data_IF_975377452067
#
_entry.id   IF_975377452067
#
_cell.length_a   1.000
_cell.length_b   1.000
_cell.length_c   1.000
_cell.angle_alpha   90.00
_cell.angle_beta   90.00
_cell.angle_gamma   90.00
#
_symmetry.space_group_name_H-M   'P 1'
#
loop_
_entity.id
_entity.type
_entity.pdbx_description
1 polymer ?
#
# COMPACT_ATOMS: atom_id res chain seq x y z
N UNK A 1 18.93 3.54 -6.74
CA UNK A 1 20.46 4.11 -6.74
C UNK A 1 20.16 3.72 -4.79
N UNK A 2 21.29 2.76 -4.41
CA UNK A 2 21.16 1.90 -3.39
C UNK A 2 20.85 2.94 -1.34
N UNK A 3 20.75 4.60 -2.28
CA UNK A 3 20.78 5.56 -1.43
C UNK A 3 18.84 5.70 -0.93
N UNK A 4 18.34 5.24 -1.97
CA UNK A 4 16.99 5.73 -2.08
C UNK A 4 15.78 4.23 -1.39
N UNK A 5 16.12 3.74 -0.54
CA UNK A 5 15.79 2.66 0.40
C UNK A 5 15.93 2.71 1.76
N UNK A 6 14.85 2.84 1.97
CA UNK A 6 15.16 2.63 3.98
C UNK A 6 15.03 1.07 4.53
N UNK A 7 15.69 0.45 3.78
CA UNK A 7 16.15 -1.28 4.17
C UNK A 7 17.05 -1.52 4.81
N UNK A 8 17.83 -1.14 5.47
CA UNK A 8 18.34 -1.33 6.59
C UNK A 8 17.68 -1.53 8.69
N UNK A 9 17.59 -2.48 8.61
CA UNK A 9 17.06 -2.40 9.84
C UNK A 9 17.45 -2.07 10.73
N UNK A 10 17.38 -1.18 11.75
CA UNK A 10 18.13 -1.00 12.71
C UNK A 10 17.82 -1.50 14.07
N UNK A 11 16.69 -1.52 14.26
CA UNK A 11 15.78 -2.97 15.42
C UNK A 11 14.34 -2.99 15.04
N UNK A 12 13.96 -3.77 15.72
CA UNK A 12 12.61 -4.44 15.42
C UNK A 12 12.20 -4.66 16.96
N UNK A 13 10.31 -4.78 17.34
CA UNK A 13 10.08 -5.34 18.36
C UNK A 13 8.99 -5.43 18.42
N UNK A 14 8.33 -6.85 19.33
CA UNK A 14 7.31 -7.69 19.40
C UNK A 14 6.34 -6.00 20.75
N UNK A 15 6.16 -5.47 20.48
CA UNK A 15 5.26 -4.67 21.05
C UNK A 15 3.52 -5.25 21.73
N UNK A 16 3.32 -6.36 21.32
CA UNK A 16 2.25 -6.83 21.85
C UNK A 16 2.03 -8.36 21.24
N UNK A 17 2.30 -9.58 21.75
CA UNK A 17 1.75 -10.81 21.74
C UNK A 17 0.62 -11.34 22.58
N UNK A 18 -0.89 -10.87 22.55
CA UNK A 18 -1.45 -10.95 23.04
C UNK A 18 -2.54 -12.20 22.26
N UNK A 19 -3.89 -11.97 22.94
CA UNK A 19 -5.00 -13.24 22.41
C UNK A 19 -5.69 -12.17 21.48
N UNK A 20 -5.40 -11.00 21.84
CA UNK A 20 -6.83 -9.95 20.95
C UNK A 20 -5.86 -9.64 19.69
N UNK A 21 -4.28 -9.39 19.36
CA UNK A 21 -3.58 -8.91 18.52
C UNK A 21 -1.93 -9.00 18.69
N UNK A 22 -1.43 -9.33 17.87
CA UNK A 22 0.43 -8.97 17.70
C UNK A 22 0.61 -8.17 17.16
N UNK A 23 1.30 -7.29 17.51
CA UNK A 23 1.66 -6.25 17.56
C UNK A 23 3.29 -6.05 17.07
N UNK A 24 3.87 -5.17 15.85
CA UNK A 24 5.28 -5.36 15.60
C UNK A 24 6.19 -3.90 15.49
N UNK A 25 7.12 -3.50 15.65
CA UNK A 25 7.54 -2.22 14.81
C UNK A 25 9.05 -2.74 14.37
N UNK A 26 9.16 -1.32 13.60
CA UNK A 26 9.92 -1.77 12.63
C UNK A 26 10.85 -0.22 12.57
N UNK A 27 12.61 -0.45 12.97
CA UNK A 27 13.08 0.90 12.48
C UNK A 27 14.34 0.59 11.30
N UNK A 28 14.44 1.50 10.19
CA UNK A 28 15.27 0.93 9.43
C UNK A 28 15.57 2.44 8.43
N UNK A 29 16.56 1.85 8.59
CA UNK A 29 17.28 3.59 7.41
C UNK A 29 17.82 3.10 6.00
N UNK A 30 18.36 4.39 4.99
CA UNK A 30 19.15 4.46 4.38
C UNK A 30 20.58 3.88 4.67
N UNK A 31 21.04 3.74 3.14
CA UNK A 31 22.61 3.36 3.39
C UNK A 31 23.39 4.38 3.93
N UNK A 32 23.08 5.67 3.33
CA UNK A 32 23.56 7.12 3.79
C UNK A 32 23.07 7.55 5.40
N UNK A 33 22.07 6.87 5.59
CA UNK A 33 21.31 7.34 7.15
C UNK A 33 20.83 8.71 7.02
N UNK A 34 20.43 9.02 5.80
CA UNK A 34 20.17 10.50 5.66
C UNK A 34 18.18 10.18 5.82
N UNK A 35 17.96 9.18 5.57
CA UNK A 35 16.33 8.87 6.00
C UNK A 35 16.04 7.96 6.24
N UNK A 36 14.70 7.80 7.38
CA UNK A 36 14.25 6.46 8.32
C UNK A 36 12.92 6.12 8.14
N UNK A 37 12.25 5.20 8.37
CA UNK A 37 11.01 4.39 7.95
C UNK A 37 11.35 3.67 9.05
N UNK A 38 10.27 4.46 9.81
CA UNK A 38 9.00 3.10 11.49
C UNK A 38 8.05 2.78 10.30
N UNK A 39 7.78 1.52 11.12
CA UNK A 39 6.78 0.80 10.16
C UNK A 39 6.16 0.12 11.39
N UNK A 40 4.59 0.22 11.93
CA UNK A 40 3.76 -0.32 12.99
C UNK A 40 2.97 -1.24 12.42
N UNK A 41 3.01 -2.30 12.87
CA UNK A 41 1.82 -3.75 12.01
C UNK A 41 1.53 -3.78 13.36
N UNK A 42 0.09 -4.33 13.01
CA UNK A 42 -0.86 -4.93 13.91
C UNK A 42 -1.78 -5.81 12.95
N UNK A 43 -1.67 -7.53 13.75
CA UNK A 43 -2.70 -8.29 13.27
C UNK A 43 -3.67 -8.64 14.35
N UNK A 44 -4.98 -7.85 14.19
CA UNK A 44 -6.47 -8.45 15.05
C UNK A 44 -6.85 -9.90 14.89
N UNK A 45 -6.68 -9.87 15.75
CA UNK A 45 -7.64 -11.64 15.89
C UNK A 45 -9.31 -11.81 16.35
N UNK A 46 -9.42 -10.29 16.57
CA UNK A 46 -11.16 -10.60 16.22
C UNK A 46 -11.57 -9.79 15.01
N UNK A 47 -10.79 -9.51 14.03
CA UNK A 47 -10.91 -9.55 12.72
C UNK A 47 -12.26 -11.15 12.06
N UNK A 48 -13.37 -10.65 11.23
CA UNK A 48 -14.17 -11.84 10.91
C UNK A 48 -13.09 -12.72 9.93
N UNK A 49 -11.76 -11.74 9.30
CA UNK A 49 -11.35 -12.20 8.06
C UNK A 49 -9.43 -11.63 8.34
N UNK A 50 -8.97 -12.26 7.95
CA UNK A 50 -7.50 -12.44 8.23
C UNK A 50 -7.29 -10.81 7.58
N UNK A 51 -6.44 -10.05 8.20
CA UNK A 51 -6.34 -8.82 8.51
C UNK A 51 -5.18 -8.28 8.90
N UNK A 52 -4.86 -7.33 8.37
CA UNK A 52 -2.97 -6.24 8.82
C UNK A 52 -3.38 -4.86 8.93
N UNK A 53 -2.87 -4.35 9.55
CA UNK A 53 -3.11 -2.86 10.07
C UNK A 53 -1.60 -2.24 9.79
N UNK A 54 -1.35 -1.22 9.20
CA UNK A 54 0.11 -0.55 9.05
C UNK A 54 -0.20 0.79 9.11
N UNK A 55 0.85 1.53 10.19
CA UNK A 55 1.19 2.36 9.94
C UNK A 55 2.52 2.78 10.07
N UNK A 56 2.91 3.73 8.95
CA UNK A 56 4.68 4.19 8.33
C UNK A 56 4.77 5.36 8.40
N UNK A 57 5.92 5.81 8.65
CA UNK A 57 6.01 6.94 9.41
C UNK A 57 7.96 7.41 8.43
N UNK A 58 7.67 7.92 7.27
CA UNK A 58 9.15 8.40 6.70
C UNK A 58 10.11 9.43 7.77
N UNK A 59 10.98 9.86 7.81
CA UNK A 59 11.29 11.19 8.77
C UNK A 59 12.78 11.22 7.70
N UNK A 60 13.03 12.52 7.02
CA UNK A 60 14.20 12.71 6.59
C UNK A 60 15.03 12.92 8.06
N UNK A 61 16.38 12.88 8.07
CA UNK A 61 17.29 12.74 8.82
C UNK A 61 18.16 13.84 9.00
N UNK A 62 18.86 14.02 7.62
CA UNK A 62 19.68 15.24 6.78
C UNK A 62 19.28 15.45 5.51
N UNK A 63 18.77 14.61 4.68
CA UNK A 63 18.13 15.07 3.66
C UNK A 63 17.80 13.72 2.54
N UNK A 64 16.78 13.99 1.86
CA UNK A 64 15.94 12.77 0.72
C UNK A 64 16.40 13.61 -0.34
N UNK A 65 17.34 12.88 -1.28
CA UNK A 65 17.22 13.58 -2.85
C UNK A 65 16.42 13.07 -3.65
N UNK A 66 15.36 12.09 -3.59
CA UNK A 66 14.59 11.18 -4.75
C UNK A 66 13.59 12.11 -4.63
N UNK A 67 12.94 12.38 -6.02
CA UNK A 67 11.23 12.93 -6.21
C UNK A 67 10.23 11.48 -5.81
N UNK A 68 10.80 10.83 -5.35
CA UNK A 68 9.70 9.55 -4.75
C UNK A 68 9.98 9.50 -3.49
N UNK A 69 8.47 9.03 -2.33
CA UNK A 69 8.93 8.31 -1.70
C UNK A 69 7.51 7.39 -1.45
N UNK A 70 8.25 5.89 -1.48
CA UNK A 70 7.32 4.86 -1.85
C UNK A 70 6.91 4.25 -0.32
N UNK A 71 5.83 4.16 0.38
CA UNK A 71 5.12 3.35 1.43
C UNK A 71 4.66 2.15 1.60
N UNK A 72 4.17 1.64 -0.03
CA UNK A 72 3.39 0.81 -0.61
C UNK A 72 4.34 0.48 -1.27
N UNK A 73 4.99 -1.21 -1.53
CA UNK A 73 5.59 -1.70 -2.53
C UNK A 73 5.10 -3.23 -2.58
N UNK A 74 3.78 -3.43 -2.58
CA UNK A 74 3.18 -4.86 -2.76
C UNK A 74 3.40 -5.36 -3.39
N UNK A 75 4.50 -6.71 -3.03
CA UNK A 75 4.79 -7.94 -3.87
C UNK A 75 4.35 -9.26 -3.45
N UNK A 76 3.21 -9.61 -3.79
CA UNK A 76 3.06 -10.56 -2.81
C UNK A 76 3.43 -12.46 -3.77
N UNK A 77 3.93 -12.02 -5.17
CA UNK A 77 4.38 -13.16 -5.32
C UNK A 77 5.59 -13.50 -5.76
N UNK A 78 6.44 -14.52 -5.77
CA UNK A 78 7.57 -14.75 -5.56
C UNK A 78 8.55 -14.52 -7.13
N UNK A 79 7.95 -14.10 -8.22
CA UNK A 79 8.33 -14.20 -9.38
C UNK A 79 7.75 -12.96 -10.36
N UNK A 80 8.14 -12.75 -11.54
CA UNK A 80 7.61 -11.67 -12.57
C UNK A 80 6.44 -12.73 -13.59
N UNK A 81 6.66 -14.02 -13.21
CA UNK A 81 5.81 -14.78 -14.22
C UNK A 81 4.49 -14.80 -13.84
N UNK A 82 3.87 -14.63 -14.85
CA UNK A 82 1.83 -14.13 -14.35
C UNK A 82 1.53 -15.25 -14.13
N UNK A 83 1.60 -16.28 -14.76
CA UNK A 83 1.15 -17.64 -14.31
C UNK A 83 1.28 -18.20 -13.16
N UNK A 84 2.26 -17.60 -12.25
CA UNK A 84 2.49 -18.24 -10.95
C UNK A 84 1.74 -16.86 -10.06
N UNK A 85 0.80 -16.03 -10.62
CA UNK A 85 0.44 -14.86 -9.70
C UNK A 85 -0.99 -15.68 -9.27
N UNK A 86 -1.45 -14.86 -7.72
CA UNK A 86 -2.98 -15.49 -7.55
C UNK A 86 -4.52 -15.05 -7.88
N UNK A 87 -4.04 -13.93 -8.29
CA UNK A 87 -4.92 -12.65 -9.17
C UNK A 87 -5.28 -12.57 -10.52
N UNK A 88 -6.45 -12.23 -10.83
CA UNK A 88 -6.54 -12.01 -12.57
C UNK A 88 -6.27 -10.70 -12.96
N UNK A 89 -6.83 -9.78 -11.61
CA UNK A 89 -6.93 -8.22 -11.99
C UNK A 89 -6.90 -7.19 -10.73
N UNK A 90 -6.35 -5.98 -10.94
CA UNK A 90 -6.26 -5.35 -9.79
C UNK A 90 -7.37 -3.92 -9.90
N UNK A 91 -7.89 -3.85 -9.50
CA UNK A 91 -9.19 -2.47 -9.07
C UNK A 91 -8.74 -1.77 -7.93
N UNK A 92 -8.37 -0.23 -8.98
CA UNK A 92 -8.52 0.68 -7.94
C UNK A 92 -10.18 1.59 -7.85
N UNK A 93 -10.04 2.56 -6.69
CA UNK A 93 -11.26 3.07 -6.69
C UNK A 93 -10.99 4.45 -5.56
N UNK A 94 -10.66 5.64 -6.19
CA UNK A 94 -10.87 7.35 -5.99
C UNK A 94 -11.99 8.00 -4.87
N UNK A 95 -11.87 8.68 -4.40
CA UNK A 95 -12.95 9.00 -3.37
C UNK A 95 -13.92 10.23 -4.56
N UNK A 96 -13.88 10.14 -5.82
CA UNK A 96 -14.65 10.85 -6.47
C UNK A 96 -15.56 9.89 -7.29
N UNK A 97 -15.51 8.46 -6.61
CA UNK A 97 -16.05 7.43 -7.72
C UNK A 97 -15.84 6.68 -8.74
N UNK A 98 -14.44 7.41 -9.06
CA UNK A 98 -13.91 6.79 -10.48
C UNK A 98 -13.33 5.72 -10.04
N UNK A 99 -12.42 5.02 -11.09
CA UNK A 99 -12.39 3.02 -11.10
C UNK A 99 -11.33 3.03 -12.05
N UNK A 100 -10.25 2.42 -11.70
CA UNK A 100 -9.50 1.91 -12.73
C UNK A 100 -9.19 1.01 -12.59
N UNK A 101 -9.51 -0.03 -13.55
CA UNK A 101 -9.09 -1.58 -13.97
C UNK A 101 -8.07 -2.24 -14.44
N UNK A 102 -6.91 -3.21 -14.25
CA UNK A 102 -5.82 -3.84 -14.63
C UNK A 102 -5.95 -5.03 -14.83
N UNK A 103 -6.12 -6.01 -16.10
CA UNK A 103 -5.99 -7.08 -16.28
C UNK A 103 -4.92 -7.98 -16.12
N UNK A 104 -4.46 -8.97 -15.45
CA UNK A 104 -3.33 -9.43 -15.46
C UNK A 104 -3.04 -10.78 -16.47
N UNK A 105 -3.67 -11.11 -17.44
CA UNK A 105 -3.49 -11.72 -18.33
C UNK A 105 -3.66 -11.18 -19.75
N UNK A 106 -2.27 -11.37 -20.32
CA UNK A 106 -1.41 -10.48 -21.43
C UNK A 106 -1.96 -9.90 -22.29
N UNK A 107 -3.05 -8.54 -22.33
CA UNK A 107 -2.23 -7.90 -23.75
C UNK A 107 -2.01 -6.32 -23.14
N UNK A 108 -0.82 -6.23 -23.54
CA UNK A 108 -0.92 -4.37 -23.79
C UNK A 108 -1.24 -3.23 -23.28
N UNK A 109 -1.23 -3.27 -21.85
CA UNK A 109 -1.65 -1.79 -21.24
C UNK A 109 -1.08 -1.26 -20.54
N UNK A 110 0.23 -1.37 -20.76
CA UNK A 110 1.11 -0.07 -20.36
C UNK A 110 0.55 1.60 -20.36
N UNK A 111 0.16 1.16 -19.44
CA UNK A 111 -1.03 2.56 -18.80
C UNK A 111 -0.81 3.04 -17.58
N UNK A 112 0.45 4.05 -17.69
CA UNK A 112 0.31 5.02 -16.36
C UNK A 112 -0.99 5.66 -16.28
N UNK A 113 -1.34 5.11 -15.76
CA UNK A 113 -3.23 5.65 -15.13
C UNK A 113 -2.70 6.02 -13.64
N UNK A 114 -1.99 6.92 -13.38
CA UNK A 114 -1.80 7.55 -12.36
C UNK A 114 -2.92 8.29 -11.52
N UNK A 115 -3.06 8.02 -10.20
CA UNK A 115 -4.72 9.23 -9.65
C UNK A 115 -3.73 9.90 -8.74
N UNK A 116 -4.43 11.26 -8.19
CA UNK A 116 -3.53 12.13 -7.51
C UNK A 116 -4.42 11.89 -6.14
N UNK A 117 -5.09 11.12 -5.57
CA UNK A 117 -5.97 11.11 -4.74
C UNK A 117 -5.65 11.22 -3.00
N UNK A 118 -6.02 11.83 -2.16
CA UNK A 118 -5.71 11.91 -0.78
C UNK A 118 -6.24 11.27 -0.11
N UNK A 119 -7.15 9.61 -0.47
CA UNK A 119 -7.50 8.07 -0.07
C UNK A 119 -7.95 7.22 -1.39
N UNK A 120 -7.04 5.82 -0.86
CA UNK A 120 -6.85 5.06 -1.98
C UNK A 120 -7.57 3.87 -1.62
N UNK A 121 -8.42 3.26 -2.38
CA UNK A 121 -8.43 1.69 -2.74
C UNK A 121 -8.74 0.91 -3.30
N UNK A 122 -7.67 -0.13 -3.13
CA UNK A 122 -7.42 -1.19 -4.20
C UNK A 122 -7.45 -2.64 -3.81
N UNK A 123 -8.77 -3.52 -5.25
CA UNK A 123 -8.27 -4.79 -4.67
C UNK A 123 -7.24 -5.68 -5.61
N UNK A 124 -6.93 -6.80 -5.36
CA UNK A 124 -6.03 -7.74 -5.88
C UNK A 124 -7.04 -8.85 -5.85
N UNK A 125 -7.67 -8.79 -7.59
CA UNK A 125 -8.88 -10.04 -6.99
C UNK A 125 -8.96 -10.74 -8.34
N UNK A 126 -9.87 -11.53 -8.24
CA UNK A 126 -10.21 -12.82 -9.21
C UNK A 126 -9.16 -14.34 -8.50
N UNK A 127 -8.96 -14.38 -7.39
CA UNK A 127 -8.64 -14.97 -6.61
C UNK A 127 -9.23 -16.45 -5.88
N UNK A 128 -8.78 -17.59 -6.31
CA UNK A 128 -9.22 -18.92 -5.43
C UNK A 128 -8.85 -18.83 -4.09
N UNK A 129 -7.79 -17.98 -3.58
CA UNK A 129 -7.48 -17.76 -2.36
C UNK A 129 -8.08 -17.01 -1.43
N UNK A 130 -8.22 -15.86 -2.21
CA UNK A 130 -9.26 -14.87 -1.45
C UNK A 130 -8.35 -13.75 -1.98
N UNK A 131 -9.44 -12.55 -2.17
CA UNK A 131 -8.98 -11.15 -2.98
C UNK A 131 -8.10 -10.78 -1.69
N UNK A 132 -7.51 -9.74 -2.08
CA UNK A 132 -6.56 -8.74 -0.48
C UNK A 132 -6.93 -7.21 -1.23
N UNK A 133 -7.77 -6.74 -0.62
CA UNK A 133 -8.72 -5.25 -0.38
C UNK A 133 -7.40 -4.64 0.35
N UNK A 134 -7.38 -3.16 -0.24
CA UNK A 134 -6.32 -2.66 0.40
C UNK A 134 -7.12 -1.29 0.69
N UNK A 135 -6.95 -0.15 1.95
CA UNK A 135 -7.64 0.85 1.86
C UNK A 135 -6.30 1.62 2.52
N UNK A 136 -5.76 2.79 1.95
CA UNK A 136 -4.75 3.82 2.15
C UNK A 136 -5.68 5.24 2.86
N UNK A 137 -5.15 5.32 3.47
CA UNK A 137 -6.08 6.98 4.62
C UNK A 137 -4.75 7.89 3.81
N UNK A 138 -5.21 9.27 4.06
CA UNK A 138 -4.64 10.11 3.91
C UNK A 138 -3.28 10.58 4.62
N UNK A 139 -2.16 10.84 4.07
CA UNK A 139 -1.12 10.83 4.59
C UNK A 139 -1.11 12.11 5.37
N UNK A 140 0.03 12.26 6.97
CA UNK A 140 0.23 13.40 7.32
C UNK A 140 1.66 13.89 7.24
N UNK A 141 1.83 15.17 6.16
CA UNK A 141 0.90 15.88 6.25
C UNK A 141 0.15 15.51 4.86
N UNK A 142 -1.56 15.73 4.86
CA UNK A 142 -2.17 15.48 3.50
C UNK A 142 -1.17 16.29 2.10
N UNK A 143 -1.13 15.51 1.51
CA UNK A 143 -0.63 15.25 0.18
C UNK A 143 -1.68 14.52 -0.92
N UNK A 144 -1.71 14.41 -1.92
CA UNK A 144 -1.59 13.69 -2.78
C UNK A 144 -0.83 12.19 -2.76
N UNK A 145 -1.41 11.22 -3.08
CA UNK A 145 -0.69 9.67 -3.58
C UNK A 145 -0.82 9.49 -5.14
N UNK A 146 0.38 9.61 -5.47
CA UNK A 146 0.83 8.82 -6.92
C UNK A 146 0.66 6.89 -6.60
N UNK A 147 -0.24 6.70 -7.45
CA UNK A 147 -0.31 5.30 -7.94
C UNK A 147 0.12 4.59 -9.15
N UNK A 148 0.65 3.43 -9.20
CA UNK A 148 0.45 2.51 -10.25
C UNK A 148 0.64 1.31 -10.41
N UNK A 149 0.40 0.53 -11.45
CA UNK A 149 0.79 -0.87 -11.59
C UNK A 149 2.08 -0.74 -12.26
N UNK A 150 3.63 -1.34 -11.20
CA UNK A 150 4.41 -1.80 -12.45
C UNK A 150 3.95 -2.04 -13.90
N UNK A 151 5.39 -1.90 -14.58
CA UNK A 151 5.27 -2.23 -15.94
C UNK A 151 5.84 -3.84 -16.14
N UNK A 152 6.04 -4.22 -14.92
CA UNK A 152 6.31 -5.90 -15.07
C UNK A 152 5.06 -6.58 -14.73
N UNK A 153 4.23 -5.68 -13.79
CA UNK A 153 2.92 -6.24 -13.44
C UNK A 153 2.93 -6.83 -11.76
N UNK A 154 3.90 -6.69 -11.21
CA UNK A 154 4.48 -7.80 -9.74
C UNK A 154 4.54 -6.79 -8.45
N UNK A 155 4.28 -5.63 -8.81
CA UNK A 155 3.84 -4.89 -7.46
C UNK A 155 3.17 -3.55 -7.74
N UNK A 156 2.26 -3.08 -6.57
CA UNK A 156 1.56 -1.91 -6.75
C UNK A 156 2.43 -0.91 -6.15
N UNK A 157 2.97 0.05 -6.50
CA UNK A 157 3.01 1.38 -5.76
C UNK A 157 2.00 2.67 -5.62
N UNK A 158 2.36 2.91 -3.77
CA UNK A 158 2.00 3.87 -3.73
C UNK A 158 3.26 4.86 -3.05
N UNK A 159 2.77 6.05 -3.41
CA UNK A 159 3.85 7.00 -3.54
C UNK A 159 3.55 8.37 -3.26
N UNK A 160 4.61 9.25 -2.56
CA UNK A 160 4.55 10.94 -2.88
C UNK A 160 5.66 11.45 -3.62
N UNK A 161 5.19 12.51 -4.39
CA UNK A 161 6.13 13.19 -4.71
C UNK A 161 6.16 14.79 -3.95
N UNK A 162 7.63 14.42 -3.11
CA UNK A 162 7.14 15.93 -2.38
C UNK A 162 7.55 17.00 -3.74
N UNK A 163 6.95 17.98 -3.26
CA UNK A 163 7.10 19.53 -4.24
C UNK A 163 8.92 19.81 -4.53
N UNK A 164 9.59 19.85 -3.07
CA UNK A 164 10.99 20.36 -3.66
C UNK A 164 12.15 19.20 -3.29
N UNK A 165 13.04 19.00 -4.07
CA UNK A 165 14.51 17.76 -3.74
C UNK A 165 15.21 19.19 -3.48
N UNK A 166 16.14 18.91 -2.87
CA UNK A 166 16.21 17.87 -1.58
C UNK A 166 15.16 18.08 -0.66
N UNK A 167 14.90 17.26 -0.23
CA UNK A 167 13.48 17.50 1.11
C UNK A 167 14.47 17.53 2.55
N UNK A 168 14.07 18.34 3.25
CA UNK A 168 14.96 18.91 4.28
C UNK A 168 15.11 17.97 5.34
N UNK A 169 15.88 18.16 6.44
CA UNK A 169 16.42 17.23 7.78
C UNK A 169 14.57 17.61 8.74
N UNK A 170 14.20 16.68 9.23
CA UNK A 170 13.09 17.08 10.20
C UNK A 170 11.99 17.17 9.56
N UNK A 171 11.33 16.33 7.95
CA UNK A 171 10.52 16.39 7.20
C UNK A 171 9.97 15.41 7.76
N UNK A 172 8.35 15.05 7.64
CA UNK A 172 7.93 13.53 8.41
C UNK A 172 6.63 13.36 7.60
N UNK A 173 6.55 12.24 6.55
CA UNK A 173 5.16 11.62 5.91
C UNK A 173 5.18 10.61 6.52
N UNK A 174 3.51 10.17 7.36
CA UNK A 174 2.81 9.25 7.96
C UNK A 174 1.18 8.83 7.11
N UNK A 175 1.68 7.53 6.91
CA UNK A 175 0.55 7.32 6.40
C UNK A 175 0.30 5.31 6.77
N UNK A 176 -1.10 5.54 6.50
CA UNK A 176 -2.14 4.22 7.35
C UNK A 176 -2.55 3.44 6.15
N UNK A 177 -2.77 2.23 6.20
CA UNK A 177 -3.06 1.23 5.71
C UNK A 177 -3.64 -0.01 6.19
N UNK A 178 -4.91 -0.28 5.38
CA UNK A 178 -5.16 -1.86 5.87
C UNK A 178 -5.44 -2.75 4.69
N UNK A 179 -4.77 -4.10 5.19
CA UNK A 179 -5.29 -4.95 4.24
C UNK A 179 -6.27 -6.63 4.84
N UNK A 180 -7.24 -6.39 4.12
CA UNK A 180 -7.93 -7.69 4.21
C UNK A 180 -8.16 -8.57 3.41
N UNK A 181 -8.58 -9.58 3.58
CA UNK A 181 -8.74 -10.81 2.68
C UNK A 181 -10.01 -10.94 2.77
N UNK A 182 -10.85 -10.94 1.34
CA UNK A 182 -12.21 -10.76 0.82
C UNK A 182 -12.55 -11.85 -0.40
N UNK A 183 -13.66 -12.64 -0.09
CA UNK A 183 -14.08 -13.61 -0.63
C UNK A 183 -13.46 -14.65 -1.51
N UNK A 184 -13.43 -14.77 -2.76
CA UNK A 184 -12.74 -15.80 -3.94
C UNK A 184 -12.78 -15.13 -5.25
N UNK A 185 -12.64 -16.08 -6.41
CA UNK A 185 -12.45 -15.86 -7.71
C UNK A 185 -14.22 -15.82 -8.10
N UNK A 186 -15.34 -15.63 -7.45
CA UNK A 186 -16.53 -15.00 -7.72
C UNK A 186 -16.94 -13.99 -7.28
N UNK A 187 -16.21 -13.56 -5.98
CA UNK A 187 -16.39 -11.91 -5.88
C UNK A 187 -16.33 -11.16 -7.45
N UNK A 188 -17.63 -10.22 -7.35
CA UNK A 188 -17.75 -9.68 -8.79
C UNK A 188 -17.39 -7.95 -8.49
N UNK A 189 -16.55 -7.62 -9.81
CA UNK A 189 -16.39 -6.35 -9.59
C UNK A 189 -17.44 -4.86 -8.98
N UNK A 190 -18.25 -5.25 -9.18
CA UNK A 190 -19.05 -4.21 -8.80
C UNK A 190 -19.47 -4.60 -7.33
N UNK A 191 -19.64 -5.55 -6.41
CA UNK A 191 -19.42 -5.75 -5.02
C UNK A 191 -18.01 -4.94 -4.74
N UNK A 192 -17.21 -5.68 -5.13
CA UNK A 192 -15.75 -4.60 -4.90
C UNK A 192 -15.39 -3.33 -5.23
N UNK A 193 -16.40 -2.72 -6.26
CA UNK A 193 -16.52 -1.12 -6.18
C UNK A 193 -17.41 -0.28 -5.50
N UNK A 194 -18.34 -1.15 -4.57
CA UNK A 194 -19.40 -1.41 -3.88
C UNK A 194 -18.33 -0.80 -2.23
N UNK A 195 -17.86 -1.91 -2.32
CA UNK A 195 -16.84 -1.84 -0.90
C UNK A 195 -15.66 -0.65 -1.23
N UNK A 196 -15.29 -0.66 -2.41
CA UNK A 196 -14.03 0.62 -2.55
C UNK A 196 -14.77 1.69 -1.96
N UNK A 197 -16.01 1.98 -2.74
CA UNK A 197 -16.23 3.33 -2.56
C UNK A 197 -16.84 3.48 -1.33
N UNK A 198 -17.65 2.87 -0.20
CA UNK A 198 -17.85 2.98 0.76
C UNK A 198 -16.66 3.45 1.56
N UNK A 199 -15.51 2.43 1.37
CA UNK A 199 -14.41 2.13 2.18
C UNK A 199 -13.59 4.28 2.10
N UNK A 200 -13.72 4.19 0.83
CA UNK A 200 -12.97 5.89 0.32
C UNK A 200 -13.61 6.78 0.84
N UNK A 201 -15.39 6.64 1.15
CA UNK A 201 -15.91 7.65 1.75
C UNK A 201 -15.98 7.86 3.08
N UNK A 202 -16.13 6.70 3.88
CA UNK A 202 -15.69 6.43 5.30
C UNK A 202 -14.46 6.66 5.40
N UNK A 203 -13.84 6.84 5.02
CA UNK A 203 -12.38 6.84 5.32
C UNK A 203 -11.75 5.21 6.11
N UNK A 204 -12.52 4.62 5.99
CA UNK A 204 -11.67 3.25 6.64
C UNK A 204 -12.61 2.13 5.44
N UNK A 205 -11.75 0.76 5.78
CA UNK A 205 -11.77 -0.44 5.08
C UNK A 205 -12.99 -1.22 5.36
N UNK A 206 -14.61 -0.96 4.64
CA UNK A 206 -15.67 -1.63 5.10
C UNK A 206 -16.20 -2.45 4.25
N UNK A 207 -16.33 -3.31 4.65
CA UNK A 207 -16.69 -4.79 3.47
C UNK A 207 -17.75 -4.89 3.79
N UNK A 208 -18.37 -4.85 5.00
CA UNK A 208 -20.29 -5.02 4.45
C UNK A 208 -21.45 -4.52 4.23
#
# INVERSE_FOLDING_TARGET
SKNQYCNNIRSWSLLENGPDNLCLYFDSVNTNQSAQSETWLRIPYDSPRPRIEITMKFTTLDFWNDTNIEFSDIFPYPSRIPETWFHDAVLFVEPNGSFIKYNYRPDLSGGDTSGSPDKLFYALYGSNRGNILTYIENPLPKQSMHYSVCGNYIDIHVNFQPENTPVPANTTFEVNYVCEVFGDSKTSIDELKVIGQKSVASGKLLID
#
